data_IF_556639553719
#
_entry.id   IF_556639553719
#
_cell.length_a   1.000
_cell.length_b   1.000
_cell.length_c   1.000
_cell.angle_alpha   90.00
_cell.angle_beta   90.00
_cell.angle_gamma   90.00
#
_symmetry.space_group_name_H-M   'P 1'
#
loop_
_entity.id
_entity.type
_entity.pdbx_description
1 polymer ?
#
# COMPACT_ATOMS: atom_id res chain seq x y z
N UNK A 1 -33.41 -20.92 27.01
CA UNK A 1 -32.08 -20.42 27.32
C UNK A 1 -31.29 -19.88 25.58
N UNK A 2 -31.29 -18.74 25.04
CA UNK A 2 -30.71 -18.35 23.94
C UNK A 2 -29.51 -18.12 23.98
N UNK A 3 -28.88 -19.72 23.45
CA UNK A 3 -27.30 -19.31 23.33
C UNK A 3 -27.03 -18.99 21.70
N UNK A 4 -26.24 -18.18 22.07
CA UNK A 4 -25.71 -16.91 20.78
C UNK A 4 -25.64 -17.60 19.57
N UNK A 5 -26.39 -17.28 18.80
CA UNK A 5 -26.23 -16.96 17.27
C UNK A 5 -24.77 -15.95 17.17
N UNK A 6 -23.66 -16.62 16.86
CA UNK A 6 -22.42 -15.84 16.54
C UNK A 6 -23.07 -15.46 14.33
N UNK A 7 -23.43 -14.30 14.22
CA UNK A 7 -23.40 -13.60 13.16
C UNK A 7 -22.33 -14.31 11.73
N UNK A 8 -22.53 -15.06 11.33
CA UNK A 8 -21.63 -15.12 9.72
C UNK A 8 -22.35 -16.10 9.65
N UNK A 9 -23.52 -15.58 9.29
CA UNK A 9 -24.18 -17.17 8.21
C UNK A 9 -23.52 -16.19 6.68
N UNK A 10 -22.73 -16.98 5.86
CA UNK A 10 -22.52 -16.71 4.54
C UNK A 10 -23.43 -17.90 3.60
N UNK A 11 -24.67 -17.27 3.11
CA UNK A 11 -25.32 -17.62 2.00
C UNK A 11 -24.53 -17.58 0.69
N UNK A 12 -24.22 -18.55 0.00
CA UNK A 12 -23.86 -19.41 -1.03
C UNK A 12 -25.01 -18.97 -2.52
N UNK A 13 -25.00 -17.76 -2.82
CA UNK A 13 -25.54 -18.03 -4.23
C UNK A 13 -25.01 -17.53 -5.37
N UNK A 14 -24.68 -18.65 -6.32
CA UNK A 14 -24.27 -18.46 -7.59
C UNK A 14 -23.45 -19.06 -8.54
N UNK A 15 -24.25 -19.95 -9.28
CA UNK A 15 -23.90 -21.02 -10.41
C UNK A 15 -22.89 -20.50 -11.32
N UNK A 16 -21.96 -20.62 -11.74
CA UNK A 16 -20.71 -20.10 -12.78
C UNK A 16 -19.44 -19.67 -12.39
N UNK A 17 -18.78 -20.85 -12.32
CA UNK A 17 -17.20 -21.28 -12.45
C UNK A 17 -16.44 -20.26 -11.95
N UNK A 18 -16.68 -18.92 -11.31
CA UNK A 18 -15.68 -18.16 -10.75
C UNK A 18 -16.11 -17.77 -8.98
N UNK A 19 -16.16 -18.91 -8.28
CA UNK A 19 -16.64 -18.80 -6.63
C UNK A 19 -15.79 -17.86 -5.59
N UNK A 20 -15.59 -16.61 -5.78
CA UNK A 20 -14.49 -15.94 -4.95
C UNK A 20 -15.29 -15.14 -3.74
N UNK A 21 -15.44 -16.12 -2.99
CA UNK A 21 -16.34 -15.51 -1.56
C UNK A 21 -14.98 -14.68 -1.18
N UNK A 22 -15.64 -13.32 -1.38
CA UNK A 22 -14.40 -12.71 -0.52
C UNK A 22 -15.13 -11.93 0.67
N UNK A 23 -15.37 -12.42 1.73
CA UNK A 23 -15.72 -11.51 3.24
C UNK A 23 -14.75 -10.20 3.11
N UNK A 24 -15.56 -9.20 4.19
CA UNK A 24 -14.56 -8.09 4.61
C UNK A 24 -13.13 -7.81 4.54
N UNK A 25 -12.55 -7.21 3.58
CA UNK A 25 -11.09 -7.54 3.66
C UNK A 25 -10.34 -6.32 4.98
N UNK A 26 -9.88 -6.93 6.20
CA UNK A 26 -9.11 -6.17 7.23
C UNK A 26 -7.70 -7.21 7.28
N UNK A 27 -7.30 -7.42 6.00
CA UNK A 27 -5.75 -7.95 5.83
C UNK A 27 -5.79 -8.08 4.26
N UNK A 28 -4.21 -7.30 4.18
CA UNK A 28 -3.63 -7.19 3.00
C UNK A 28 -3.12 -8.03 2.94
N UNK A 29 -3.64 -8.71 1.36
CA UNK A 29 -3.66 -10.16 0.62
C UNK A 29 -1.08 -9.93 0.87
N UNK A 30 -1.16 -11.66 0.73
CA UNK A 30 -0.17 -12.02 0.11
C UNK A 30 0.50 -11.02 -0.88
N UNK A 31 -0.63 -11.29 -2.17
CA UNK A 31 -0.23 -10.51 -3.52
C UNK A 31 0.25 -8.89 -3.52
N UNK A 32 -0.62 -8.48 -2.43
CA UNK A 32 -0.49 -6.48 -1.97
C UNK A 32 0.99 -6.34 -1.43
N UNK A 33 0.72 -7.50 -0.59
CA UNK A 33 2.35 -7.37 0.41
C UNK A 33 3.62 -7.47 -0.67
N UNK A 34 3.88 -8.63 -1.59
CA UNK A 34 4.88 -8.60 -2.15
C UNK A 34 5.04 -7.48 -3.18
N UNK A 35 3.52 -7.04 -3.53
CA UNK A 35 4.05 -6.04 -4.61
C UNK A 35 4.59 -4.90 -3.65
N UNK A 36 4.15 -4.73 -2.34
CA UNK A 36 4.33 -3.71 -1.16
C UNK A 36 6.62 -3.40 -1.19
N UNK A 37 6.54 -4.87 -1.33
CA UNK A 37 8.05 -5.40 -1.28
C UNK A 37 9.05 -4.64 -2.58
N UNK A 38 8.22 -5.30 -3.90
CA UNK A 38 9.06 -5.24 -4.99
C UNK A 38 9.08 -3.36 -5.06
N UNK A 39 7.50 -2.72 -4.67
CA UNK A 39 7.88 -1.50 -4.90
C UNK A 39 8.84 -0.57 -4.15
N UNK A 40 9.65 -1.15 -2.91
CA UNK A 40 10.05 -0.77 -1.68
C UNK A 40 11.87 -0.76 -2.60
N UNK A 41 12.05 -1.58 -3.00
CA UNK A 41 13.43 -1.77 -4.22
C UNK A 41 13.20 -0.87 -5.53
N UNK A 42 11.89 -0.56 -6.04
CA UNK A 42 11.73 0.41 -6.92
C UNK A 42 12.32 1.76 -6.26
N UNK A 43 11.47 2.00 -5.08
CA UNK A 43 11.68 3.01 -4.35
C UNK A 43 13.91 3.41 -3.92
N UNK A 44 14.00 2.78 -3.68
CA UNK A 44 15.03 2.55 -3.34
C UNK A 44 16.13 2.85 -5.06
N UNK A 45 15.93 2.02 -6.35
CA UNK A 45 16.70 2.47 -7.60
C UNK A 45 16.41 4.06 -7.71
N UNK A 46 15.21 4.45 -7.71
CA UNK A 46 14.71 5.86 -8.18
C UNK A 46 15.55 6.94 -6.53
N UNK A 47 15.73 6.70 -5.81
CA UNK A 47 16.49 7.52 -4.65
C UNK A 47 18.13 7.30 -5.29
N UNK A 48 18.66 6.04 -5.78
CA UNK A 48 19.92 6.00 -6.16
C UNK A 48 20.03 6.86 -7.00
N UNK A 49 19.34 6.91 -7.86
CA UNK A 49 19.69 8.48 -9.29
C UNK A 49 19.70 9.09 -8.66
N UNK A 50 19.50 9.85 -7.43
CA UNK A 50 19.45 11.05 -7.29
C UNK A 50 20.46 11.99 -6.34
N UNK A 51 20.72 12.99 -6.64
CA UNK A 51 22.17 13.93 -5.81
C UNK A 51 21.57 13.56 -4.50
N UNK A 52 21.96 12.95 -3.24
CA UNK A 52 21.94 13.05 -1.96
C UNK A 52 20.79 11.97 -1.28
N UNK A 53 20.57 10.94 -2.20
CA UNK A 53 19.68 9.99 -2.05
C UNK A 53 18.30 10.10 -1.36
N UNK A 54 17.45 11.83 -1.77
CA UNK A 54 16.39 12.23 -1.26
C UNK A 54 15.50 12.45 -2.20
N UNK A 55 14.41 12.46 -1.83
CA UNK A 55 13.09 12.86 -2.84
C UNK A 55 11.90 13.57 -1.76
N UNK A 56 11.53 14.74 -2.26
CA UNK A 56 10.57 15.60 -1.40
C UNK A 56 9.15 14.64 -1.95
N UNK A 57 8.37 14.35 -0.78
CA UNK A 57 7.14 13.16 -1.16
C UNK A 57 6.09 13.92 -2.10
N UNK A 58 5.71 15.42 -2.29
CA UNK A 58 5.25 15.96 -3.48
C UNK A 58 6.17 15.74 -4.82
N UNK A 59 7.35 15.30 -5.09
CA UNK A 59 7.92 15.09 -6.38
C UNK A 59 7.98 13.66 -6.23
N UNK A 60 7.38 12.90 -5.60
CA UNK A 60 7.67 11.24 -5.66
C UNK A 60 6.65 10.99 -6.85
N UNK A 61 5.50 11.07 -6.58
CA UNK A 61 4.90 10.70 -8.19
C UNK A 61 5.08 11.09 -9.35
N UNK A 62 5.57 12.37 -9.42
CA UNK A 62 6.08 12.78 -10.82
C UNK A 62 7.46 12.44 -11.11
N UNK A 63 7.89 12.14 -10.48
CA UNK A 63 9.79 11.47 -10.62
C UNK A 63 9.51 9.88 -10.52
N UNK A 64 8.93 8.84 -10.18
CA UNK A 64 8.15 7.82 -10.22
C UNK A 64 7.74 7.30 -11.40
N UNK A 65 7.00 8.54 -12.01
CA UNK A 65 5.90 8.34 -13.25
C UNK A 65 7.29 8.52 -14.00
N UNK A 66 8.30 9.52 -14.27
CA UNK A 66 9.36 9.83 -15.13
C UNK A 66 10.50 8.51 -15.24
N UNK A 67 10.47 7.94 -14.00
CA UNK A 67 11.72 6.57 -13.97
C UNK A 67 11.13 5.61 -14.66
N UNK A 68 10.35 5.37 -14.49
CA UNK A 68 9.00 3.78 -14.40
C UNK A 68 8.56 4.09 -15.50
N UNK A 69 7.54 4.51 -15.85
CA UNK A 69 6.82 5.22 -16.89
C UNK A 69 5.52 4.63 -16.40
N UNK A 70 5.33 4.41 -15.06
CA UNK A 70 4.26 3.53 -14.37
C UNK A 70 3.46 4.22 -13.74
N UNK A 71 2.36 5.03 -13.41
CA UNK A 71 1.22 4.99 -12.46
C UNK A 71 1.57 4.40 -11.07
N UNK A 72 1.82 5.19 -10.05
CA UNK A 72 1.94 4.53 -8.43
C UNK A 72 0.37 4.75 -8.37
N UNK A 73 0.09 3.44 -8.40
CA UNK A 73 -1.58 3.70 -7.92
C UNK A 73 -1.40 2.66 -6.87
N UNK A 74 -1.48 3.79 -5.85
CA UNK A 74 -1.70 3.22 -4.08
C UNK A 74 -2.10 2.03 -3.76
N UNK A 75 -3.38 1.53 -4.27
CA UNK A 75 -5.09 0.76 -4.54
C UNK A 75 -4.35 -0.36 -4.74
N UNK A 76 -3.39 -0.49 -5.42
CA UNK A 76 -2.55 -1.97 -6.13
C UNK A 76 -1.87 -2.81 -4.47
N UNK A 77 -1.25 -1.87 -4.28
CA UNK A 77 -0.76 -2.30 -2.73
C UNK A 77 -1.81 -2.51 -0.97
N UNK A 78 -3.14 -2.49 -1.49
CA UNK A 78 -3.90 -2.18 -0.33
C UNK A 78 -3.51 -1.01 0.22
N UNK A 79 -3.49 0.11 0.24
CA UNK A 79 -3.65 1.22 0.44
C UNK A 79 -4.42 2.05 0.29
N UNK A 80 -4.48 3.41 0.44
CA UNK A 80 -4.99 4.33 0.12
C UNK A 80 -4.51 5.98 -0.11
N UNK A 81 -3.50 5.95 0.81
CA UNK A 81 -2.56 7.01 1.06
C UNK A 81 -1.39 7.04 0.79
N UNK A 82 -0.46 7.48 -0.56
CA UNK A 82 0.73 7.49 -0.40
C UNK A 82 1.65 7.03 1.38
N UNK A 83 1.10 8.19 1.64
CA UNK A 83 2.56 7.77 3.08
C UNK A 83 2.17 6.91 3.70
N UNK A 84 1.24 6.00 3.53
CA UNK A 84 0.77 4.88 4.40
C UNK A 84 1.18 3.78 3.58
N UNK A 85 1.40 3.65 2.40
CA UNK A 85 2.45 3.01 1.45
C UNK A 85 4.08 3.22 1.39
N UNK A 86 4.23 4.16 2.06
CA UNK A 86 5.90 4.18 1.84
C UNK A 86 5.79 4.46 3.05
N UNK A 87 4.96 4.11 4.38
CA UNK A 87 5.34 4.21 6.17
C UNK A 87 5.52 2.57 5.70
N UNK A 88 4.74 1.88 4.94
CA UNK A 88 5.17 0.34 4.79
C UNK A 88 6.45 -0.21 4.36
N UNK A 89 6.73 0.75 4.00
CA UNK A 89 8.51 0.60 3.18
C UNK A 89 9.19 1.07 4.10
N UNK A 90 8.81 2.04 5.50
CA UNK A 90 10.16 2.15 5.67
C UNK A 90 10.86 1.96 6.41
N UNK A 91 11.12 0.31 6.37
CA UNK A 91 12.42 -0.48 6.98
C UNK A 91 13.40 -0.29 5.47
N UNK A 92 12.58 -0.06 4.34
CA UNK A 92 14.34 0.08 3.47
C UNK A 92 14.63 1.49 3.15
N UNK A 93 13.23 2.62 3.66
CA UNK A 93 13.32 3.93 3.38
C UNK A 93 13.39 4.56 4.72
N UNK A 94 13.97 5.90 4.28
CA UNK A 94 14.13 6.63 6.03
C UNK A 94 12.91 8.05 5.23
N UNK A 95 12.33 7.97 5.89
CA UNK A 95 10.89 8.70 5.90
C UNK A 95 10.71 9.97 6.64
N UNK A 96 11.43 11.07 6.75
CA UNK A 96 11.56 12.26 7.02
C UNK A 96 10.59 13.45 7.40
N UNK A 97 10.03 12.90 7.97
CA UNK A 97 8.83 13.80 7.79
C UNK A 97 9.22 15.19 8.86
N UNK A 98 9.08 16.60 7.67
CA UNK A 98 9.35 18.26 8.76
C UNK A 98 8.07 18.64 9.08
N UNK A 99 6.94 17.97 9.76
CA UNK A 99 6.29 18.57 9.84
C UNK A 99 6.11 18.57 11.79
N UNK A 100 7.60 17.50 12.11
CA UNK A 100 7.35 17.82 13.56
C UNK A 100 7.42 19.17 14.74
N UNK A 101 7.39 20.09 13.71
CA UNK A 101 7.79 21.24 13.71
C UNK A 101 6.98 22.29 14.16
N UNK A 102 5.11 21.94 14.15
CA UNK A 102 4.40 22.87 14.18
C UNK A 102 3.25 22.64 15.14
N UNK A 103 3.83 22.40 16.31
CA UNK A 103 2.41 22.49 17.87
C UNK A 103 3.55 23.54 18.44
N UNK A 104 3.00 24.73 18.49
CA UNK A 104 3.10 25.97 19.18
C UNK A 104 2.05 26.68 18.93
#
# INVERSE_FOLDING_TARGET
MLSELSDNVVEVIGSGSDTVVSLPKLVQTSEERYRTTVFADEVVDLLSERPRCRLPINKFIPSYYHHFSRQCRVSDYGFTKLADLLEAISSVIQVESLFSLRRF
#
